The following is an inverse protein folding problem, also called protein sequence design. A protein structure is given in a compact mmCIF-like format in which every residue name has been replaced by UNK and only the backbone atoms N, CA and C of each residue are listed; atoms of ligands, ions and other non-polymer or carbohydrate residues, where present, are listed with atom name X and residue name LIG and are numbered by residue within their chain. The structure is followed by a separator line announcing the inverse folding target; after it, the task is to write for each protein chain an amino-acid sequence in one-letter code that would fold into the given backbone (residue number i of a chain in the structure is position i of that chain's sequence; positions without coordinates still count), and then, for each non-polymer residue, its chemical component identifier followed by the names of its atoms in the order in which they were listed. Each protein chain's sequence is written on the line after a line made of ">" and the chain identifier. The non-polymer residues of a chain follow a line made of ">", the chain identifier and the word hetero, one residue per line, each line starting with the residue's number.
data_IF_089770545900
#
_entry.id   IF_089770545900
#
_cell.length_a   1.000
_cell.length_b   1.000
_cell.length_c   1.000
_cell.angle_alpha   90.00
_cell.angle_beta   90.00
_cell.angle_gamma   90.00
#
_symmetry.space_group_name_H-M   'P 1'
#
loop_
_entity.id
_entity.type
_entity.pdbx_description
1 polymer ?
#
# COMPACT_ATOMS: atom_id res chain seq x y z
N UNK A 1 -16.22 21.70 0.14
CA UNK A 1 -15.52 21.98 1.16
C UNK A 1 -14.29 20.78 1.18
N UNK A 2 -12.67 21.55 0.76
CA UNK A 2 -11.91 19.92 0.59
C UNK A 2 -11.60 19.09 1.91
N UNK A 3 -11.53 17.95 2.00
CA UNK A 3 -11.11 17.07 2.85
C UNK A 3 -10.06 17.60 4.22
N UNK A 4 -10.55 17.83 5.46
CA UNK A 4 -8.81 18.21 5.94
C UNK A 4 -7.87 17.29 6.39
N UNK A 5 -8.10 16.37 5.83
CA UNK A 5 -6.83 15.35 5.58
C UNK A 5 -6.27 14.97 4.58
N UNK A 6 -5.08 14.76 4.40
CA UNK A 6 -4.24 14.28 2.96
C UNK A 6 -4.61 12.63 3.04
N UNK A 7 -4.35 11.86 1.71
CA UNK A 7 -4.31 10.96 1.18
C UNK A 7 -3.39 10.11 2.28
N UNK A 8 -2.39 10.77 2.30
CA UNK A 8 -0.89 9.95 2.90
C UNK A 8 -1.50 9.62 4.41
N UNK A 9 -2.39 10.24 5.01
CA UNK A 9 -2.59 10.21 7.15
C UNK A 9 -3.55 9.00 7.13
N UNK A 10 -4.77 9.07 5.92
CA UNK A 10 -5.38 7.92 5.83
C UNK A 10 -4.74 6.76 5.38
N UNK A 11 -3.64 6.48 4.40
CA UNK A 11 -2.74 5.56 4.31
C UNK A 11 -2.53 4.38 5.44
N UNK A 12 -1.47 5.78 6.31
CA UNK A 12 -0.68 5.24 7.28
C UNK A 12 -1.90 4.55 8.65
N UNK A 13 -3.06 5.29 8.26
CA UNK A 13 -4.24 5.03 9.65
C UNK A 13 -4.72 3.50 9.02
N UNK A 14 -5.00 3.39 7.71
CA UNK A 14 -5.39 1.67 7.27
C UNK A 14 -4.39 0.74 7.42
N UNK A 15 -3.15 0.94 7.08
CA UNK A 15 -2.15 0.31 7.33
C UNK A 15 -1.57 -0.24 8.39
N UNK A 16 -1.79 0.30 9.42
CA UNK A 16 -1.75 0.01 11.06
C UNK A 16 -2.67 -0.67 11.34
N UNK A 17 -4.41 -0.14 10.51
CA UNK A 17 -5.32 -1.16 11.40
C UNK A 17 -5.45 -2.28 10.88
N UNK A 18 -5.18 -2.51 9.50
CA UNK A 18 -4.87 -3.69 8.45
C UNK A 18 -3.96 -4.64 9.52
N UNK A 19 -2.87 -3.69 9.68
CA UNK A 19 -1.07 -4.62 10.38
C UNK A 19 -2.00 -4.97 11.62
N UNK A 20 -2.68 -4.64 12.40
CA UNK A 20 -3.23 -4.98 13.56
C UNK A 20 -4.35 -6.20 13.44
N UNK A 21 -5.15 -6.29 12.52
CA UNK A 21 -5.94 -7.45 12.09
C UNK A 21 -5.24 -8.43 11.21
N UNK A 22 -3.78 -8.26 10.83
CA UNK A 22 -3.34 -9.51 10.42
C UNK A 22 -2.07 -9.66 11.36
N UNK A 23 -1.66 -11.10 11.75
CA UNK A 23 -1.05 -11.23 12.76
C UNK A 23 0.39 -11.76 12.85
N UNK A 24 0.66 -10.98 11.44
CA UNK A 24 1.92 -10.56 10.77
C UNK A 24 1.90 -9.78 9.75
N UNK A 25 1.88 -8.41 9.96
CA UNK A 25 2.72 -7.67 9.17
C UNK A 25 4.12 -7.73 9.13
N UNK A 26 4.35 -8.14 7.47
CA UNK A 26 5.83 -7.59 7.14
C UNK A 26 5.87 -6.30 6.63
N UNK A 27 5.40 -5.04 7.15
CA UNK A 27 6.01 -3.91 6.34
C UNK A 27 7.78 -3.90 6.86
N UNK A 28 8.14 -3.53 5.78
CA UNK A 28 9.79 -3.21 5.55
C UNK A 28 9.74 -2.68 7.33
N UNK A 29 10.24 -2.81 8.26
CA UNK A 29 10.11 -1.99 9.75
C UNK A 29 10.81 -0.58 9.76
N UNK A 30 10.45 0.40 10.70
CA UNK A 30 11.02 1.34 11.07
C UNK A 30 12.97 1.54 10.86
N UNK A 31 13.42 0.21 11.24
CA UNK A 31 15.22 0.32 11.38
C UNK A 31 15.41 0.00 9.68
N UNK A 32 14.21 -0.63 8.98
CA UNK A 32 14.88 -1.01 7.22
C UNK A 32 14.29 0.70 6.41
N UNK A 33 13.36 1.24 6.80
CA UNK A 33 12.70 2.48 6.25
C UNK A 33 13.64 3.60 6.67
N UNK A 34 14.95 3.43 7.65
CA UNK A 34 15.83 4.07 7.87
C UNK A 34 17.53 4.39 6.93
N UNK A 35 17.53 2.93 6.17
CA UNK A 35 18.36 3.21 5.36
C UNK A 35 18.05 3.69 3.95
N UNK A 36 16.23 3.53 3.76
CA UNK A 36 15.78 3.95 2.84
C UNK A 36 15.13 5.01 2.06
N UNK A 37 14.87 6.13 3.23
CA UNK A 37 14.52 7.26 3.31
C UNK A 37 13.03 7.33 3.75
N UNK A 38 13.00 8.43 4.78
CA UNK A 38 11.84 8.81 5.61
C UNK A 38 11.23 10.33 5.28
N UNK A 39 10.37 10.43 5.05
CA UNK A 39 9.46 11.39 4.97
C UNK A 39 8.90 12.89 6.07
N UNK A 40 9.88 12.11 7.16
CA UNK A 40 10.04 13.30 8.17
C UNK A 40 11.68 13.10 8.86
N UNK A 41 12.43 13.11 8.59
CA UNK A 41 13.69 13.54 9.64
C UNK A 41 13.71 14.70 10.90
N UNK A 42 13.96 13.91 12.00
CA UNK A 42 14.50 14.92 13.12
C UNK A 42 15.59 14.35 13.48
N UNK A 43 16.38 15.26 13.00
CA UNK A 43 17.70 15.25 13.72
C UNK A 43 18.41 16.01 14.66
N UNK A 44 18.47 14.81 15.81
CA UNK A 44 18.55 15.25 17.44
C UNK A 44 20.18 15.16 17.43
N UNK A 45 20.98 16.28 17.79
CA UNK A 45 22.28 15.75 18.37
C UNK A 45 21.74 15.92 20.31
N UNK A 46 20.84 15.97 20.66
CA UNK A 46 20.68 16.57 22.24
C UNK A 46 20.77 14.65 22.46
N UNK A 47 22.05 14.48 23.68
CA UNK A 47 21.93 13.46 24.38
C UNK A 47 20.95 13.13 25.44
N UNK A 48 20.15 14.54 25.89
CA UNK A 48 18.99 13.68 26.84
C UNK A 48 18.07 12.92 26.63
N UNK A 49 17.53 13.41 24.96
CA UNK A 49 16.48 12.83 24.66
C UNK A 49 16.87 11.36 24.37
N UNK A 50 17.61 11.13 23.98
CA UNK A 50 18.27 9.82 23.80
C UNK A 50 18.59 8.97 25.32
N UNK A 51 18.76 9.55 26.25
CA UNK A 51 19.10 8.42 27.38
C UNK A 51 17.29 8.51 27.58
N UNK A 52 16.04 9.26 27.35
CA UNK A 52 14.57 8.94 28.06
C UNK A 52 14.35 8.08 27.49
N UNK A 53 14.97 7.60 26.22
CA UNK A 53 14.49 6.62 25.19
C UNK A 53 15.18 5.20 25.90
N UNK A 54 15.68 5.15 26.92
CA UNK A 54 16.31 3.75 26.88
C UNK A 54 17.37 3.38 26.69
N UNK A 55 18.37 4.25 25.92
CA UNK A 55 19.94 4.02 25.56
C UNK A 55 20.85 4.61 26.11
N UNK A 56 21.24 4.27 27.40
CA UNK A 56 22.30 5.30 28.38
C UNK A 56 23.68 5.07 27.50
N UNK A 57 23.95 3.96 26.96
CA UNK A 57 25.55 3.94 26.68
C UNK A 57 25.91 4.18 25.26
N UNK A 58 25.36 5.53 25.06
CA UNK A 58 25.66 6.04 23.87
C UNK A 58 26.96 7.18 23.85
N UNK A 59 27.80 7.16 25.18
CA UNK A 59 29.30 7.79 25.33
C UNK A 59 30.47 7.15 24.13
N UNK A 60 30.23 5.88 23.74
CA UNK A 60 31.80 5.71 22.94
C UNK A 60 31.89 5.73 21.38
N UNK A 61 30.56 4.96 20.59
CA UNK A 61 30.52 5.08 19.42
C UNK A 61 28.86 4.82 19.58
N UNK A 62 28.47 5.88 18.58
CA UNK A 62 26.87 5.85 17.82
C UNK A 62 27.22 4.87 16.90
N UNK A 63 26.15 4.21 16.87
CA UNK A 63 26.29 2.70 16.04
C UNK A 63 25.74 3.66 14.36
N UNK A 64 25.78 4.45 14.33
CA UNK A 64 26.22 4.96 12.49
C UNK A 64 27.31 4.48 11.89
N UNK A 65 27.66 3.20 11.35
CA UNK A 65 27.32 2.72 9.96
C UNK A 65 26.27 2.19 10.10
N UNK A 66 25.84 2.94 8.46
CA UNK A 66 24.15 2.13 8.18
C UNK A 66 25.27 0.44 7.82
N UNK A 67 24.84 -0.82 7.86
CA UNK A 67 24.87 -2.18 7.58
C UNK A 67 24.87 -1.71 5.95
N UNK A 68 25.77 -1.76 5.20
CA UNK A 68 26.26 -2.07 3.65
C UNK A 68 24.99 -2.80 3.64
N UNK A 69 24.13 -2.65 2.26
CA UNK A 69 23.33 -3.20 1.93
C UNK A 69 23.69 -4.76 1.20
N UNK A 70 24.68 -4.98 0.93
CA UNK A 70 24.94 -6.11 0.29
C UNK A 70 25.55 -6.82 1.85
N UNK A 71 25.50 -6.40 3.06
CA UNK A 71 25.37 -7.34 4.20
C UNK A 71 24.67 -7.47 4.46
N UNK A 72 23.63 -7.00 4.52
CA UNK A 72 21.81 -6.88 4.97
C UNK A 72 21.57 -8.16 4.17
N UNK A 73 21.42 -8.14 2.45
CA UNK A 73 21.53 -8.86 1.76
C UNK A 73 22.32 -10.53 1.81
N UNK A 74 23.84 -10.37 2.22
CA UNK A 74 24.25 -11.85 2.63
C UNK A 74 23.51 -12.59 3.68
N UNK A 75 23.25 -11.39 5.06
CA UNK A 75 22.71 -12.54 6.22
C UNK A 75 21.54 -12.88 5.19
N UNK A 76 20.23 -12.08 5.12
CA UNK A 76 19.22 -12.74 4.50
C UNK A 76 19.38 -13.50 3.76
N UNK A 77 20.23 -13.99 2.56
CA UNK A 77 20.26 -14.96 1.99
C UNK A 77 21.20 -16.02 2.65
N UNK A 78 21.93 -15.97 3.68
CA UNK A 78 22.24 -16.91 4.52
C UNK A 78 21.20 -17.64 5.46
N UNK A 79 20.49 -16.72 6.01
CA UNK A 79 18.80 -17.34 6.96
C UNK A 79 18.26 -17.39 6.16
N UNK A 80 18.12 -17.33 4.83
CA UNK A 80 16.83 -17.75 3.80
C UNK A 80 17.22 -19.05 3.51
N UNK A 81 18.39 -19.50 3.80
CA UNK A 81 18.71 -21.66 3.63
C UNK A 81 18.22 -22.18 4.65
N UNK A 82 17.62 -21.00 5.26
CA UNK A 82 17.62 -22.08 7.06
C UNK A 82 15.95 -22.09 6.64
N UNK A 83 15.00 -22.78 7.06
CA UNK A 83 13.71 -23.05 7.17
C UNK A 83 13.11 -22.64 7.95
N UNK A 84 12.65 -21.66 7.48
CA UNK A 84 11.07 -21.04 8.68
C UNK A 84 10.44 -22.01 8.63
N UNK A 85 10.10 -23.09 9.82
CA UNK A 85 9.16 -24.01 9.39
C UNK A 85 7.72 -23.52 9.89
N UNK A 86 7.50 -22.05 9.88
CA UNK A 86 6.40 -22.00 10.42
C UNK A 86 5.87 -20.43 9.77
N UNK A 87 5.94 -20.38 8.83
CA UNK A 87 5.41 -19.37 7.95
C UNK A 87 3.95 -19.52 8.15
N UNK A 88 3.60 -19.01 8.46
CA UNK A 88 1.55 -19.11 7.62
C UNK A 88 1.45 -18.82 6.33
N UNK A 89 0.36 -19.83 6.26
CA UNK A 89 0.10 -19.86 4.44
C UNK A 89 0.00 -18.35 4.36
N UNK A 90 0.12 -17.75 2.75
CA UNK A 90 -0.19 -16.80 2.67
C UNK A 90 -1.16 -16.81 1.90
N UNK A 91 -2.56 -15.96 2.23
CA UNK A 91 -3.53 -15.93 1.05
C UNK A 91 -3.13 -15.25 -0.17
N UNK A 92 -3.18 -14.49 -0.17
CA UNK A 92 -3.07 -13.53 -1.20
C UNK A 92 -2.15 -12.07 -1.42
N UNK A 93 -1.47 -11.87 -2.41
CA UNK A 93 -0.93 -10.29 -2.73
C UNK A 93 -2.12 -9.14 -2.33
N UNK A 94 -1.72 -8.32 -1.76
CA UNK A 94 -2.79 -7.09 -1.96
C UNK A 94 -2.15 -5.73 -2.32
N UNK A 95 -2.72 -5.35 -3.65
CA UNK A 95 -2.19 -3.90 -4.11
C UNK A 95 -3.19 -2.63 -4.10
N UNK A 96 -3.11 -2.05 -2.99
CA UNK A 96 -3.78 -0.89 -2.95
C UNK A 96 -3.80 0.50 -3.64
N UNK A 97 -4.37 0.69 -4.58
CA UNK A 97 -4.29 2.77 -4.52
C UNK A 97 -4.70 3.01 -3.59
N UNK A 98 -4.44 3.86 -3.33
CA UNK A 98 -5.00 4.54 -1.64
C UNK A 98 -5.76 5.91 -2.33
N UNK A 99 -7.12 6.93 -2.08
CA UNK A 99 -7.72 7.92 -2.51
C UNK A 99 -8.14 9.03 -1.54
N UNK A 100 -7.88 9.75 -1.44
CA UNK A 100 -8.52 10.98 -1.17
C UNK A 100 -10.11 11.26 -1.58
N UNK A 101 -10.99 10.75 -0.55
CA UNK A 101 -12.65 11.36 -0.88
C UNK A 101 -13.07 12.64 -0.42
N UNK A 102 -13.77 13.29 -1.59
CA UNK A 102 -13.76 14.55 -1.99
C UNK A 102 -15.45 14.47 -1.31
N UNK A 103 -16.05 15.13 0.22
CA UNK A 103 -17.22 15.26 0.94
C UNK A 103 -17.72 16.39 0.25
N UNK A 104 -18.80 15.88 -0.86
CA UNK A 104 -19.89 17.05 -1.57
C UNK A 104 -21.30 17.34 -0.74
N UNK A 105 -22.09 17.88 -0.75
CA UNK A 105 -22.72 18.63 0.02
C UNK A 105 -23.70 19.29 -0.86
N UNK A 106 -23.21 20.35 -1.93
CA UNK A 106 -24.00 20.83 -2.57
C UNK A 106 -24.75 20.54 -3.83
N UNK A 107 -26.40 20.90 -3.79
CA UNK A 107 -27.17 20.47 -5.42
C UNK A 107 -26.31 20.79 -6.85
N UNK A 108 -25.44 21.22 -6.71
CA UNK A 108 -24.90 22.11 -7.74
C UNK A 108 -23.61 21.37 -8.25
N UNK A 109 -23.54 20.50 -7.11
CA UNK A 109 -22.40 19.03 -7.58
C UNK A 109 -22.51 17.98 -8.61
N UNK A 110 -21.82 17.99 -9.13
CA UNK A 110 -22.16 17.27 -10.62
C UNK A 110 -22.98 16.00 -10.66
N UNK A 111 -22.41 15.17 -10.12
CA UNK A 111 -23.36 13.88 -9.53
C UNK A 111 -24.19 14.22 -8.50
N UNK A 112 -25.25 15.08 -8.34
CA UNK A 112 -26.36 15.10 -7.22
C UNK A 112 -27.26 14.51 -7.30
N UNK A 113 -27.96 14.97 -8.89
CA UNK A 113 -28.88 14.25 -9.53
C UNK A 113 -28.98 12.90 -9.21
N UNK A 114 -27.73 12.09 -9.46
CA UNK A 114 -27.97 10.80 -8.87
C UNK A 114 -28.04 9.88 -7.49
N UNK A 115 -27.57 10.64 -6.75
CA UNK A 115 -27.84 10.98 -4.89
C UNK A 115 -29.01 10.84 -4.23
N UNK A 116 -29.58 13.14 -4.59
CA UNK A 116 -29.88 13.68 -4.05
C UNK A 116 -29.73 13.69 -2.40
N UNK A 117 -28.38 13.82 -1.71
CA UNK A 117 -27.87 13.56 -0.71
C UNK A 117 -26.61 13.97 -0.84
N UNK A 118 -25.81 13.84 0.33
CA UNK A 118 -23.99 14.39 0.17
C UNK A 118 -23.46 12.80 0.11
N UNK A 119 -22.50 13.31 -0.55
CA UNK A 119 -21.74 11.47 -1.30
C UNK A 119 -20.53 12.05 -1.39
N UNK A 120 -19.66 11.20 -1.46
CA UNK A 120 -18.02 11.17 -1.61
C UNK A 120 -18.18 10.86 -2.69
N UNK A 121 -16.91 11.21 -3.03
CA UNK A 121 -16.11 11.22 -4.58
C UNK A 121 -14.50 11.35 -4.65
N UNK A 122 -13.84 10.29 -5.53
CA UNK A 122 -12.69 10.43 -5.74
C UNK A 122 -12.39 10.49 -7.38
N UNK A 123 -11.41 10.99 -8.23
CA UNK A 123 -10.83 10.34 -9.28
C UNK A 123 -10.25 9.54 -9.70
N UNK A 124 -10.68 8.82 -11.08
CA UNK A 124 -9.76 8.33 -11.33
C UNK A 124 -9.21 8.59 -12.30
N UNK A 125 -7.34 8.59 -12.46
CA UNK A 125 -6.60 8.91 -12.93
C UNK A 125 -6.53 7.88 -14.19
N UNK A 126 -6.29 8.26 -15.20
CA UNK A 126 -6.09 7.53 -16.81
C UNK A 126 -4.78 6.40 -16.59
N UNK A 127 -3.38 7.41 -16.52
CA UNK A 127 -2.35 6.98 -16.67
C UNK A 127 -2.28 5.97 -15.39
N UNK A 128 -2.73 6.29 -13.62
CA UNK A 128 -2.32 5.28 -12.87
C UNK A 128 -3.57 4.09 -12.90
N UNK A 129 -5.10 4.44 -13.45
CA UNK A 129 -5.74 3.10 -14.13
C UNK A 129 -5.43 2.46 -14.89
N UNK A 130 -4.98 2.57 -16.15
CA UNK A 130 -4.14 1.66 -17.05
C UNK A 130 -2.52 0.93 -16.30
N UNK A 131 -2.26 1.12 -15.58
CA UNK A 131 -0.94 0.90 -14.53
C UNK A 131 -2.06 -0.23 -13.71
N UNK A 132 -2.91 0.26 -13.25
CA UNK A 132 -3.20 -0.75 -12.04
C UNK A 132 -4.22 -2.28 -13.31
N UNK A 133 -4.63 -1.81 -14.11
CA UNK A 133 -5.22 -2.83 -15.17
C UNK A 133 -4.47 -3.33 -15.29
N UNK A 134 -3.07 -3.19 -15.94
CA UNK A 134 -2.06 -3.78 -16.90
C UNK A 134 -1.48 -4.71 -15.48
N UNK A 135 -1.33 -4.52 -14.03
CA UNK A 135 -1.13 -4.93 -12.80
C UNK A 135 -2.37 -6.62 -12.96
N UNK A 136 -3.63 -5.89 -12.66
CA UNK A 136 -4.28 -7.32 -12.58
C UNK A 136 -4.50 -7.91 -13.26
N UNK A 137 -4.28 -7.52 -14.86
CA UNK A 137 -4.33 -8.60 -15.62
C UNK A 137 -3.15 -9.53 -16.08
N UNK A 138 -1.75 -9.43 -15.45
CA UNK A 138 -0.94 -9.90 -15.24
C UNK A 138 -1.15 -10.71 -13.66
N UNK A 139 -1.48 -10.79 -12.81
CA UNK A 139 -1.73 -11.31 -11.64
C UNK A 139 -2.94 -12.11 -11.61
N UNK A 140 -3.71 -11.97 -12.53
CA UNK A 140 -5.01 -12.70 -12.38
C UNK A 140 -5.34 -12.65 -10.97
N UNK A 141 -5.39 -13.93 -10.46
CA UNK A 141 -5.89 -14.36 -8.67
C UNK A 141 -4.53 -14.43 -7.96
N UNK A 142 -3.49 -14.09 -8.80
CA UNK A 142 -2.19 -14.48 -7.43
C UNK A 142 -2.38 -12.88 -6.21
N UNK A 143 -3.25 -11.58 -6.98
CA UNK A 143 -2.96 -10.47 -6.08
C UNK A 143 -4.68 -9.86 -6.40
N UNK A 144 -4.77 -9.39 -4.94
CA UNK A 144 -5.80 -7.97 -5.20
C UNK A 144 -5.77 -7.40 -5.65
N UNK A 145 -5.55 -6.49 -6.72
CA UNK A 145 -5.25 -5.27 -7.13
C UNK A 145 -6.67 -4.24 -6.71
N UNK A 146 -6.69 -3.34 -5.72
CA UNK A 146 -8.05 -2.60 -5.15
C UNK A 146 -7.71 -0.85 -4.93
N UNK A 147 -8.55 0.12 -5.27
CA UNK A 147 -8.90 1.14 -5.02
C UNK A 147 -9.27 1.23 -3.66
N UNK A 148 -9.08 2.04 -2.44
CA UNK A 148 -9.26 2.18 -1.03
C UNK A 148 -9.72 3.72 -1.16
N UNK A 149 -10.98 3.87 -0.54
CA UNK A 149 -11.13 5.11 -0.82
C UNK A 149 -11.94 5.18 0.45
N UNK A 150 -11.60 6.15 1.73
CA UNK A 150 -12.24 6.37 3.12
C UNK A 150 -13.76 7.20 3.10
N UNK A 151 -14.47 6.70 3.78
CA UNK A 151 -16.16 7.46 3.90
C UNK A 151 -16.24 8.23 4.83
N UNK A 152 -15.10 8.88 5.21
CA UNK A 152 -14.73 9.57 6.24
C UNK A 152 -14.43 11.38 5.61
N UNK A 153 -14.98 12.26 6.70
CA UNK A 153 -15.08 13.44 6.20
C UNK A 153 -14.24 14.38 6.43
N UNK A 154 -13.30 13.95 7.57
CA UNK A 154 -12.42 14.95 8.77
C UNK A 154 -11.24 14.81 9.05
N UNK A 155 -10.41 14.80 9.92
CA UNK A 155 -9.31 14.63 10.70
C UNK A 155 -9.68 13.90 12.13
N UNK A 156 -10.97 14.26 12.52
CA UNK A 156 -11.43 14.21 14.13
C UNK A 156 -12.07 13.05 13.42
N UNK A 157 -13.04 12.55 12.67
CA UNK A 157 -13.40 11.07 12.54
C UNK A 157 -12.88 10.38 12.04
N UNK A 158 -11.54 11.12 11.42
CA UNK A 158 -10.42 9.59 10.95
C UNK A 158 -9.96 9.11 11.99
N UNK A 159 -9.58 10.15 12.85
CA UNK A 159 -8.82 9.59 14.58
C UNK A 159 -9.68 8.84 15.29
N UNK A 160 -11.07 9.11 15.05
CA UNK A 160 -11.69 8.73 15.77
C UNK A 160 -12.27 6.74 15.39
N UNK A 161 -12.48 7.07 14.25
CA UNK A 161 -12.25 5.40 13.63
C UNK A 161 -11.19 4.50 13.48
N UNK A 162 -9.88 5.44 13.73
CA UNK A 162 -8.66 4.86 14.17
C UNK A 162 -8.65 4.48 15.46
N UNK A 163 -9.50 4.59 16.29
CA UNK A 163 -9.30 4.66 18.01
C UNK A 163 -10.34 3.14 18.18
N UNK A 164 -11.36 3.35 17.11
CA UNK A 164 -12.58 2.20 17.56
C UNK A 164 -12.03 1.23 16.61
N UNK A 165 -10.92 1.07 15.57
CA UNK A 165 -10.59 0.02 14.44
C UNK A 165 -11.55 0.09 14.05
N UNK A 166 -12.38 0.96 13.50
CA UNK A 166 -13.43 0.79 12.38
C UNK A 166 -12.68 1.85 10.80
N UNK A 167 -11.57 1.63 10.77
CA UNK A 167 -11.10 2.55 9.55
C UNK A 167 -11.42 1.31 8.03
N UNK A 168 -10.93 0.29 8.39
CA UNK A 168 -11.02 -0.72 6.59
C UNK A 168 -12.93 -0.83 6.75
N UNK A 169 -13.49 -0.55 7.56
CA UNK A 169 -14.89 -0.86 8.17
C UNK A 169 -15.50 0.38 6.87
N UNK A 170 -14.79 1.81 7.08
CA UNK A 170 -15.20 2.46 6.77
C UNK A 170 -14.76 3.39 5.60
N UNK A 171 -13.96 2.16 4.75
CA UNK A 171 -13.53 2.17 3.82
C UNK A 171 -14.29 1.59 2.46
N UNK A 172 -14.20 2.41 1.39
CA UNK A 172 -14.89 2.01 -0.61
C UNK A 172 -13.95 1.30 -1.16
N UNK A 173 -13.97 0.09 -1.19
CA UNK A 173 -12.84 -0.37 -1.99
C UNK A 173 -13.69 -1.17 -3.27
N UNK A 174 -12.70 -0.72 -4.41
CA UNK A 174 -13.45 -1.26 -5.26
C UNK A 174 -12.15 -1.72 -6.55
N UNK A 175 -12.68 -2.92 -7.16
CA UNK A 175 -12.03 -3.47 -8.16
C UNK A 175 -11.51 -2.52 -9.32
N UNK A 176 -10.21 -2.59 -9.67
CA UNK A 176 -9.48 -1.60 -10.89
C UNK A 176 -10.90 -1.91 -12.23
N UNK A 177 -10.85 -3.14 -12.67
CA UNK A 177 -11.71 -3.53 -13.57
C UNK A 177 -12.85 -3.11 -13.50
N UNK A 178 -13.72 -3.02 -12.16
CA UNK A 178 -14.65 -2.34 -12.75
C UNK A 178 -14.97 -0.70 -12.78
N UNK A 179 -13.85 0.07 -12.16
CA UNK A 179 -13.49 1.50 -13.27
C UNK A 179 -13.34 1.46 -14.21
N UNK A 180 -12.54 0.51 -15.11
CA UNK A 180 -12.54 0.70 -16.50
C UNK A 180 -13.01 1.60 -17.25
N UNK A 181 -12.31 2.53 -17.83
CA UNK A 181 -12.85 3.91 -18.92
C UNK A 181 -14.04 4.76 -18.10
N UNK A 182 -13.63 4.73 -16.62
CA UNK A 182 -14.12 5.86 -16.28
C UNK A 182 -13.54 6.99 -15.43
N UNK A 183 -14.20 8.32 -14.81
CA UNK A 183 -13.50 9.33 -14.62
C UNK A 183 -13.53 9.53 -12.97
N UNK A 184 -14.76 8.84 -12.55
CA UNK A 184 -14.84 9.27 -11.17
C UNK A 184 -15.65 8.06 -11.10
N UNK A 185 -15.08 7.80 -9.04
CA UNK A 185 -16.27 7.09 -8.61
C UNK A 185 -16.84 7.86 -7.39
N UNK A 186 -17.80 7.43 -6.94
CA UNK A 186 -18.76 8.21 -6.05
C UNK A 186 -19.63 7.79 -5.44
N UNK A 187 -19.96 7.24 -3.79
CA UNK A 187 -20.48 6.84 -2.67
C UNK A 187 -21.30 7.13 -1.50
N UNK A 188 -22.32 6.81 -0.88
CA UNK A 188 -22.55 7.51 0.47
C UNK A 188 -21.87 7.18 1.43
N UNK A 189 -21.52 5.88 1.56
CA UNK A 189 -21.04 5.13 2.60
C UNK A 189 -20.31 4.01 2.51
N UNK A 190 -19.23 3.84 3.39
CA UNK A 190 -18.48 2.54 2.96
C UNK A 190 -19.57 1.11 3.00
N UNK A 191 -18.94 0.29 2.53
CA UNK A 191 -19.70 -1.27 2.31
C UNK A 191 -20.50 -1.28 1.54
N UNK A 192 -21.49 -0.27 0.92
CA UNK A 192 -22.82 -0.84 -0.18
C UNK A 192 -22.29 -0.30 -1.82
N UNK A 193 -23.43 0.73 -2.24
CA UNK A 193 -23.23 0.98 -4.02
C UNK A 193 -21.87 1.68 -4.09
N UNK A 194 -21.25 1.78 -4.77
CA UNK A 194 -20.74 3.19 -5.72
C UNK A 194 -20.97 3.10 -7.15
N UNK A 195 -20.95 4.71 -7.12
CA UNK A 195 -21.12 4.95 -8.85
C UNK A 195 -19.97 5.46 -9.71
N UNK A 196 -19.82 4.69 -10.75
CA UNK A 196 -18.59 5.15 -11.41
C UNK A 196 -19.47 6.30 -12.47
N UNK A 197 -18.32 6.66 -13.19
CA UNK A 197 -19.20 8.16 -14.21
C UNK A 197 -18.01 8.20 -15.17
N UNK A 198 -18.85 7.75 -16.08
CA UNK A 198 -17.83 7.81 -17.80
C UNK A 198 -19.51 7.64 -18.54
N UNK A 199 -19.90 6.77 -18.69
CA UNK A 199 -21.10 6.73 -18.08
C UNK A 199 -21.90 6.14 -16.65
N UNK A 200 -22.86 6.67 -15.96
CA UNK A 200 -23.39 6.05 -15.02
C UNK A 200 -23.69 5.03 -14.85
N UNK A 201 -22.78 3.98 -14.03
CA UNK A 201 -23.00 2.46 -13.81
C UNK A 201 -22.70 2.21 -12.41
N UNK A 202 -23.66 1.22 -11.61
CA UNK A 202 -23.73 0.85 -10.10
C UNK A 202 -23.03 -0.12 -10.04
N UNK A 203 -21.78 -0.07 -8.84
CA UNK A 203 -20.76 -1.15 -8.97
C UNK A 203 -20.52 -1.46 -7.33
N UNK A 204 -20.88 -2.94 -6.95
CA UNK A 204 -21.04 -3.51 -5.79
C UNK A 204 -19.58 -2.89 -5.05
N UNK A 205 -19.38 -2.70 -3.61
CA UNK A 205 -18.33 -3.12 -3.07
C UNK A 205 -17.45 -3.76 -2.78
N UNK A 206 -16.21 -4.42 -2.95
CA UNK A 206 -15.95 -5.32 -1.96
C UNK A 206 -15.54 -5.18 -0.75
N UNK A 207 -16.40 -6.36 -0.16
CA UNK A 207 -16.35 -6.72 1.27
C UNK A 207 -14.92 -6.93 1.41
N UNK A 208 -13.65 -6.36 1.98
CA UNK A 208 -12.21 -6.75 1.50
C UNK A 208 -12.64 -8.25 2.85
N UNK A 209 -12.59 -8.32 3.54
CA UNK A 209 -12.28 -9.30 4.67
C UNK A 209 -13.06 -10.17 4.70
N UNK A 210 -13.95 -10.21 4.10
CA UNK A 210 -14.72 -11.23 3.06
C UNK A 210 -14.68 -11.96 2.17
N UNK A 211 -13.72 -11.21 1.62
CA UNK A 211 -12.86 -11.38 0.47
C UNK A 211 -11.68 -12.52 0.77
N UNK A 212 -11.11 -11.69 1.53
CA UNK A 212 -9.95 -12.52 2.05
C UNK A 212 -10.26 -14.05 3.02
N UNK A 213 -11.40 -13.52 3.49
CA UNK A 213 -11.74 -14.95 4.45
C UNK A 213 -12.03 -16.54 3.31
N UNK A 214 -12.83 -15.83 2.30
CA UNK A 214 -13.10 -16.63 1.29
C UNK A 214 -11.63 -17.75 0.25
N UNK A 215 -10.35 -16.80 0.55
CA UNK A 215 -9.36 -17.24 -0.13
C UNK A 215 -8.23 -17.93 0.79
N UNK A 216 -8.26 -19.06 0.81
CA UNK A 216 -7.81 -20.14 0.66
C UNK A 216 -5.98 -19.99 0.92
N UNK A 217 -5.19 -20.28 2.05
CA UNK A 217 -3.72 -20.02 2.27
C UNK A 217 -3.02 -21.02 1.33
N UNK A 218 -1.81 -20.71 0.62
CA UNK A 218 -0.49 -21.59 -0.17
C UNK A 218 0.15 -21.12 0.52
N UNK A 219 1.23 -21.98 0.98
CA UNK A 219 2.39 -22.09 1.14
C UNK A 219 3.86 -21.20 0.89
N UNK A 220 3.75 -20.07 1.99
CA UNK A 220 5.02 -19.18 1.20
C UNK A 220 6.00 -20.02 0.80
N UNK A 221 6.48 -19.12 -0.35
CA UNK A 221 7.76 -19.58 -0.71
C UNK A 221 8.81 -18.13 -1.06
N UNK A 222 10.04 -18.49 -1.38
CA UNK A 222 10.70 -17.12 -2.02
C UNK A 222 10.76 -17.38 -3.21
N UNK A 223 10.30 -18.51 -3.80
CA UNK A 223 10.34 -18.42 -5.82
C UNK A 223 8.72 -17.70 -5.92
N UNK A 224 7.75 -17.58 -5.09
CA UNK A 224 6.71 -17.41 -5.56
C UNK A 224 6.75 -15.38 -5.37
N UNK A 225 7.57 -15.48 -4.39
CA UNK A 225 7.94 -14.10 -3.93
C UNK A 225 8.65 -13.34 -5.37
N UNK A 226 9.28 -14.00 -5.50
CA UNK A 226 10.68 -12.79 -6.58
C UNK A 226 9.59 -13.13 -7.92
N UNK A 227 9.03 -14.43 -8.15
CA UNK A 227 8.03 -14.54 -9.35
C UNK A 227 6.89 -13.06 -9.59
N UNK A 228 6.26 -13.06 -8.10
CA UNK A 228 5.63 -11.94 -7.87
C UNK A 228 6.26 -10.22 -8.15
N UNK A 229 7.30 -9.92 -7.36
CA UNK A 229 8.77 -8.71 -7.79
C UNK A 229 8.75 -8.66 -8.98
N UNK A 230 8.98 -9.79 -9.85
CA UNK A 230 9.59 -9.87 -11.16
C UNK A 230 8.09 -10.03 -12.22
N UNK A 231 6.95 -10.04 -12.06
CA UNK A 231 6.07 -9.48 -12.73
C UNK A 231 5.82 -7.93 -12.70
N UNK A 232 6.24 -7.12 -11.46
CA UNK A 232 6.02 -5.66 -11.48
C UNK A 232 7.39 -5.18 -12.08
N UNK A 233 7.66 -5.72 -11.71
CA UNK A 233 9.29 -5.42 -12.51
C UNK A 233 9.26 -5.19 -13.91
N UNK A 234 8.47 -6.39 -14.83
CA UNK A 234 8.46 -6.33 -16.26
C UNK A 234 6.84 -5.40 -16.42
N UNK A 235 5.90 -4.96 -15.49
CA UNK A 235 4.79 -4.07 -16.05
C UNK A 235 5.44 -2.27 -15.80
N UNK A 236 6.00 -2.53 -15.30
CA UNK A 236 6.98 -0.99 -15.10
C UNK A 236 7.87 -1.17 -15.57
N UNK A 237 8.62 -1.92 -16.43
CA UNK A 237 9.27 -1.61 -17.93
C UNK A 237 8.30 -1.47 -19.12
N UNK A 238 6.99 -2.35 -19.08
CA UNK A 238 6.06 -2.36 -20.39
C UNK A 238 5.89 -1.11 -20.19
N UNK A 239 5.37 -0.02 -19.03
CA UNK A 239 4.74 1.27 -18.64
C UNK A 239 5.45 2.48 -19.36
N UNK A 240 5.27 2.76 -20.14
CA UNK A 240 5.28 4.46 -20.93
C UNK A 240 5.68 5.47 -20.14
N UNK A 241 4.85 5.63 -19.11
CA UNK A 241 4.96 6.73 -17.84
C UNK A 241 5.82 6.48 -17.04
N UNK A 242 6.50 5.30 -16.25
CA UNK A 242 6.97 4.78 -15.69
C UNK A 242 8.62 4.13 -15.51
N UNK A 243 8.59 3.34 -16.78
CA UNK A 243 9.75 2.89 -17.58
C UNK A 243 11.23 3.55 -17.19
N UNK A 244 10.99 4.92 -17.56
CA UNK A 244 12.14 5.41 -17.54
C UNK A 244 12.75 5.70 -16.45
N UNK A 245 12.20 6.51 -15.24
CA UNK A 245 11.89 6.68 -13.73
C UNK A 245 12.60 5.65 -12.95
N UNK A 246 11.47 4.31 -13.15
CA UNK A 246 11.83 3.29 -12.50
C UNK A 246 13.37 2.79 -12.80
N UNK A 247 13.82 2.48 -13.93
CA UNK A 247 14.77 2.26 -14.43
C UNK A 247 16.17 3.14 -13.99
N UNK A 248 15.83 4.14 -14.18
CA UNK A 248 17.26 5.10 -13.38
C UNK A 248 17.46 5.42 -11.55
N UNK A 249 15.87 4.65 -10.96
CA UNK A 249 15.69 4.30 -9.58
C UNK A 249 16.69 2.97 -9.12
N UNK A 250 16.23 2.09 -10.34
CA UNK A 250 16.73 0.57 -9.75
C UNK A 250 17.97 0.28 -10.56
N UNK A 251 19.05 1.45 -11.23
CA UNK A 251 20.57 1.70 -11.20
C UNK A 251 21.42 1.45 -10.13
N UNK A 252 20.17 2.19 -9.23
CA UNK A 252 21.23 2.33 -7.98
C UNK A 252 21.84 0.96 -6.99
N UNK A 253 20.60 -0.31 -7.15
CA UNK A 253 20.71 -1.08 -6.48
C UNK A 253 21.03 -2.28 -7.81
N UNK A 254 21.74 -1.94 -8.57
CA UNK A 254 22.45 -3.07 -9.86
C UNK A 254 23.48 -3.82 -9.44
N UNK A 255 24.17 -3.73 -8.21
CA UNK A 255 25.19 -4.44 -7.86
C UNK A 255 24.51 -5.79 -7.18
N UNK A 256 23.00 -5.18 -6.56
CA UNK A 256 22.11 -6.79 -5.60
C UNK A 256 21.25 -7.23 -6.56
N UNK A 257 21.41 -7.28 -8.12
CA UNK A 257 21.07 -8.13 -9.07
C UNK A 257 21.14 -9.81 -8.42
N UNK A 258 22.51 -10.24 -8.31
CA UNK A 258 22.56 -11.47 -7.33
C UNK A 258 21.92 -11.71 -6.32
N UNK A 259 21.55 -10.85 -5.46
CA UNK A 259 20.85 -10.95 -4.48
C UNK A 259 18.94 -11.23 -4.84
N UNK A 260 18.62 -12.22 -5.47
CA UNK A 260 17.64 -12.19 -6.06
C UNK A 260 15.98 -11.72 -5.56
N UNK A 261 16.09 -12.09 -3.80
CA UNK A 261 14.77 -11.79 -2.95
C UNK A 261 14.90 -10.29 -2.46
N UNK A 262 16.21 -9.87 -2.28
CA UNK A 262 16.17 -9.05 -1.55
C UNK A 262 16.53 -7.64 -2.94
N UNK A 263 17.12 -8.08 -4.11
CA UNK A 263 16.41 -7.19 -5.24
C UNK A 263 15.09 -7.00 -5.62
N UNK A 264 14.03 -8.15 -5.23
CA UNK A 264 12.76 -7.76 -5.61
C UNK A 264 12.11 -7.31 -4.45
N UNK A 265 12.64 -7.01 -3.54
CA UNK A 265 12.28 -6.48 -2.86
C UNK A 265 12.89 -4.47 -2.93
N UNK A 266 13.42 -4.10 -3.09
CA UNK A 266 13.97 -2.89 -3.87
C UNK A 266 13.13 -2.75 -4.68
N UNK A 267 12.81 -3.51 -5.92
CA UNK A 267 11.76 -2.91 -6.96
C UNK A 267 10.50 -2.74 -6.10
N UNK A 268 10.03 -3.72 -5.41
CA UNK A 268 8.90 -3.19 -4.68
C UNK A 268 8.82 -1.65 -4.07
N UNK A 269 9.98 -1.43 -3.69
CA UNK A 269 10.22 0.04 -3.04
C UNK A 269 9.75 0.74 -3.79
N UNK A 270 10.82 1.10 -4.68
CA UNK A 270 10.97 2.13 -5.85
C UNK A 270 9.30 2.24 -6.58
N UNK A 271 8.98 0.65 -7.03
CA UNK A 271 7.63 0.67 -6.99
C UNK A 271 6.41 1.44 -6.58
N UNK A 272 6.40 1.59 -4.95
CA UNK A 272 5.42 2.13 -4.03
C UNK A 272 5.89 3.22 -4.60
N UNK A 273 7.29 4.00 -4.81
CA UNK A 273 7.76 5.50 -4.34
C UNK A 273 7.14 6.03 -5.96
N UNK A 274 7.32 5.44 -6.94
CA UNK A 274 6.95 5.89 -8.27
C UNK A 274 5.46 6.12 -8.10
N UNK A 275 4.40 4.95 -7.79
CA UNK A 275 3.46 4.57 -8.22
C UNK A 275 2.21 5.23 -7.22
N UNK A 276 2.79 5.46 -5.98
CA UNK A 276 2.42 5.48 -4.91
C UNK A 276 1.06 3.88 -4.44
N UNK A 277 1.66 3.16 -4.91
CA UNK A 277 0.49 1.74 -5.22
C UNK A 277 1.15 1.18 -3.65
N UNK A 278 0.81 0.56 -2.54
CA UNK A 278 0.66 0.00 -1.47
C UNK A 278 0.46 -1.45 -1.47
N UNK A 279 1.74 -2.33 -1.33
CA UNK A 279 1.47 -3.25 -1.28
C UNK A 279 2.15 -4.01 -0.31
N UNK A 280 1.23 -5.25 0.29
CA UNK A 280 0.99 -6.14 1.39
C UNK A 280 0.69 -7.78 1.23
N UNK A 281 1.05 -8.54 2.19
CA UNK A 281 0.37 -9.62 2.22
C UNK A 281 -0.75 -9.98 2.86
N UNK A 282 -1.62 -10.91 3.23
CA UNK A 282 -2.32 -11.67 3.92
C UNK A 282 -2.48 -12.65 4.27
N UNK A 283 -2.59 -13.19 4.89
CA UNK A 283 -1.71 -15.19 5.65
C UNK A 283 -3.16 -15.37 6.82
N UNK A 284 -2.95 -16.52 6.19
CA UNK A 284 -3.94 -17.57 7.09
C UNK A 284 -3.65 -17.96 8.01
N UNK A 285 -4.55 -17.68 9.16
CA UNK A 285 -3.88 -18.50 10.63
C UNK A 285 -5.53 -19.21 10.89
#
# INVERSE_FOLDING_TARGET
>A
MNISYEEKTFENYFNAELGNLSSVYFPLGQTQEGVIGADSVAYSKNRHLWQMFGYPWFWFQPPYRGRDLQDIAQEMEHHTQASIHNIPKIKTNLLFQYKSSEYLISPLSGQWSHWKQPYFRYKIYPKQQKLLEHLESQFGQQALVLYAAPAIQNVEELVEASIKKQIIEKTNFQKVSNLSGHHKNTFIQAGTISKAFSQPEEIENVDLLKTLNNIDGQDFSFDKLTSFTSIVNKVMRESNEYNHSFNLLMEQYSNLQEYRTFYGLMQMKVFKELTGIQWSMSFEY
#
